data_IF_664902301754
#
_entry.id   IF_664902301754
#
_cell.length_a   1.000
_cell.length_b   1.000
_cell.length_c   1.000
_cell.angle_alpha   90.00
_cell.angle_beta   90.00
_cell.angle_gamma   90.00
#
_symmetry.space_group_name_H-M   'P 1'
#
loop_
_entity.id
_entity.type
_entity.pdbx_description
1 polymer ?
#
# COMPACT_ATOMS: atom_id res chain seq x y z
N UNK A 1 15.69 30.16 -22.83
CA UNK A 1 17.66 30.02 -22.50
C UNK A 1 17.18 29.46 -20.65
N UNK A 2 16.43 30.34 -19.63
CA UNK A 2 16.13 29.62 -18.70
C UNK A 2 15.62 28.71 -17.98
N UNK A 3 14.54 28.33 -18.79
CA UNK A 3 13.95 26.97 -18.96
C UNK A 3 14.75 25.98 -19.15
N UNK A 4 15.58 25.89 -20.22
CA UNK A 4 16.27 24.77 -20.96
C UNK A 4 17.65 24.38 -19.71
N UNK A 5 18.26 25.48 -19.00
CA UNK A 5 19.07 24.92 -18.45
C UNK A 5 18.51 24.37 -17.04
N UNK A 6 17.64 24.75 -16.20
CA UNK A 6 16.86 24.22 -15.23
C UNK A 6 16.54 22.77 -15.77
N UNK A 7 15.97 22.78 -16.78
CA UNK A 7 15.86 21.27 -16.73
C UNK A 7 17.07 20.59 -16.98
N UNK A 8 17.82 20.84 -17.82
CA UNK A 8 19.03 19.95 -17.84
C UNK A 8 19.65 19.95 -16.47
N UNK A 9 20.17 20.59 -15.67
CA UNK A 9 20.05 20.85 -14.07
C UNK A 9 19.54 19.53 -13.40
N UNK A 10 18.36 19.61 -13.55
CA UNK A 10 17.45 18.74 -12.87
C UNK A 10 17.68 17.09 -13.51
N UNK A 11 17.80 16.87 -14.94
CA UNK A 11 17.99 15.62 -15.41
C UNK A 11 19.51 14.86 -14.82
N UNK A 12 20.61 16.26 -14.74
CA UNK A 12 21.77 15.96 -14.20
C UNK A 12 21.70 15.22 -12.37
N UNK A 13 21.12 15.84 -11.73
CA UNK A 13 20.54 15.83 -10.08
C UNK A 13 19.94 14.46 -10.52
N UNK A 14 19.09 14.39 -11.37
CA UNK A 14 18.11 12.79 -10.88
C UNK A 14 18.44 11.75 -11.72
N UNK A 15 20.12 11.94 -12.32
CA UNK A 15 20.54 10.25 -13.32
C UNK A 15 19.87 10.18 -14.53
N UNK A 16 18.92 11.14 -15.10
CA UNK A 16 18.23 11.09 -16.31
C UNK A 16 19.49 11.66 -17.78
N UNK A 17 19.01 10.96 -18.54
CA UNK A 17 19.57 11.29 -19.90
C UNK A 17 19.33 12.71 -20.80
N UNK A 18 20.32 13.64 -20.11
CA UNK A 18 20.07 15.22 -20.68
C UNK A 18 19.89 15.49 -22.37
N UNK A 19 20.23 14.45 -23.15
CA UNK A 19 19.94 14.68 -24.40
C UNK A 19 19.02 14.72 -25.30
N UNK A 20 18.17 12.74 -24.72
CA UNK A 20 16.90 12.84 -24.80
C UNK A 20 15.92 13.68 -24.63
N UNK A 21 15.01 14.38 -25.40
CA UNK A 21 13.88 15.32 -25.09
C UNK A 21 13.01 15.04 -25.51
N UNK A 22 12.13 13.60 -26.50
CA UNK A 22 11.64 13.26 -27.11
C UNK A 22 10.44 11.99 -26.24
N UNK A 23 10.97 11.68 -24.76
CA UNK A 23 10.56 10.49 -23.77
C UNK A 23 10.62 10.71 -23.33
N UNK A 24 9.30 10.49 -22.28
CA UNK A 24 9.44 10.93 -20.48
C UNK A 24 10.68 10.02 -19.89
N UNK A 25 11.11 10.57 -19.05
CA UNK A 25 11.94 9.96 -18.13
C UNK A 25 11.54 10.22 -16.42
N UNK A 26 12.18 9.23 -15.89
CA UNK A 26 11.59 9.18 -14.45
C UNK A 26 13.01 8.87 -13.65
N UNK A 27 13.27 9.66 -12.14
CA UNK A 27 14.62 10.13 -11.79
C UNK A 27 14.38 9.97 -10.23
N UNK A 28 15.13 10.04 -9.25
CA UNK A 28 15.14 10.21 -8.36
C UNK A 28 16.35 11.48 -8.27
N UNK A 29 16.06 12.48 -7.64
CA UNK A 29 17.05 13.26 -6.68
C UNK A 29 17.34 13.19 -5.29
N UNK A 30 18.41 12.60 -4.85
CA UNK A 30 19.20 12.35 -3.37
C UNK A 30 19.20 13.96 -2.86
N UNK A 31 18.59 14.60 -2.22
CA UNK A 31 18.66 16.14 -2.40
C UNK A 31 20.19 16.49 -1.24
N UNK A 32 20.13 15.41 -0.60
CA UNK A 32 21.01 15.56 0.62
C UNK A 32 22.53 15.95 -0.27
N UNK A 33 22.83 15.33 -1.23
CA UNK A 33 24.01 15.37 -2.00
C UNK A 33 24.00 17.24 -2.37
N UNK A 34 23.19 17.81 -2.52
CA UNK A 34 23.13 18.84 -2.85
C UNK A 34 22.86 20.14 -2.11
N UNK A 35 22.37 19.89 -1.02
CA UNK A 35 21.90 20.98 -0.30
C UNK A 35 23.39 21.05 1.55
N UNK A 36 23.60 22.10 1.22
CA UNK A 36 25.02 22.62 2.90
C UNK A 36 24.06 22.14 4.01
N UNK A 37 22.67 22.42 4.34
CA UNK A 37 21.82 22.62 5.48
C UNK A 37 21.53 21.15 6.22
N UNK A 38 21.82 20.31 5.40
CA UNK A 38 21.63 18.33 6.02
C UNK A 38 20.19 18.33 5.65
N UNK A 39 19.24 18.65 4.95
CA UNK A 39 18.27 18.39 4.91
C UNK A 39 18.34 17.19 4.13
N UNK A 40 17.57 16.19 4.68
CA UNK A 40 17.52 14.74 4.24
C UNK A 40 16.20 13.96 3.84
N UNK A 41 15.87 15.04 2.48
CA UNK A 41 14.70 14.53 1.59
C UNK A 41 15.19 13.92 0.16
N UNK A 42 14.32 13.33 -0.04
CA UNK A 42 14.67 13.07 -1.86
C UNK A 42 13.43 13.74 -2.83
N UNK A 43 14.01 13.37 -3.87
CA UNK A 43 12.65 14.34 -5.19
C UNK A 43 12.49 13.26 -5.79
N UNK A 44 11.46 12.64 -6.56
CA UNK A 44 10.73 11.82 -7.69
C UNK A 44 10.64 12.73 -8.31
N UNK A 45 11.52 12.84 -9.46
CA UNK A 45 11.49 13.60 -10.53
C UNK A 45 11.02 12.72 -12.38
N UNK A 46 9.59 13.49 -12.13
CA UNK A 46 9.07 12.83 -13.81
C UNK A 46 9.45 13.86 -14.98
N UNK A 47 9.86 13.72 -16.06
CA UNK A 47 9.82 14.66 -17.18
C UNK A 47 9.23 14.32 -18.13
N UNK A 48 8.58 15.28 -18.85
CA UNK A 48 7.80 14.60 -20.12
C UNK A 48 7.98 16.03 -21.00
N UNK A 49 7.83 15.66 -22.36
CA UNK A 49 7.78 16.44 -23.71
C UNK A 49 6.64 17.22 -23.58
N UNK A 50 6.55 18.45 -23.88
CA UNK A 50 5.01 19.32 -23.48
C UNK A 50 5.43 20.04 -25.26
N UNK A 51 3.92 20.66 -25.43
CA UNK A 51 4.35 21.64 -26.86
C UNK A 51 5.32 22.60 -26.97
N UNK A 52 6.03 22.78 -26.00
CA UNK A 52 6.71 24.61 -25.67
C UNK A 52 8.09 24.02 -24.85
N UNK A 53 8.32 22.95 -24.82
CA UNK A 53 9.40 22.26 -24.27
C UNK A 53 9.48 20.98 -23.57
N UNK A 54 10.37 21.03 -22.20
CA UNK A 54 10.11 19.45 -21.61
C UNK A 54 9.64 20.35 -20.33
N UNK A 55 8.49 19.34 -19.60
CA UNK A 55 7.90 19.63 -18.42
C UNK A 55 8.93 18.87 -17.01
N UNK A 56 8.80 19.35 -16.19
CA UNK A 56 9.00 18.26 -14.55
C UNK A 56 8.02 18.35 -13.55
N UNK A 57 7.70 16.78 -12.85
CA UNK A 57 6.85 17.08 -11.70
C UNK A 57 7.73 16.51 -10.78
N UNK A 58 7.96 17.46 -9.89
CA UNK A 58 8.79 16.76 -8.71
C UNK A 58 8.08 16.64 -7.32
N UNK A 59 8.17 14.58 -6.76
CA UNK A 59 7.20 14.96 -5.95
C UNK A 59 8.05 14.48 -4.29
N UNK A 60 8.36 15.17 -3.27
CA UNK A 60 8.62 15.16 -1.93
C UNK A 60 9.10 13.98 -1.17
N UNK A 61 9.83 13.35 -1.14
CA UNK A 61 9.65 11.66 -0.37
C UNK A 61 11.03 12.20 1.20
N UNK A 62 9.86 12.50 1.68
CA UNK A 62 10.33 13.16 3.28
C UNK A 62 11.36 11.34 4.01
N UNK A 63 12.15 11.54 4.24
CA UNK A 63 12.48 10.15 4.81
C UNK A 63 12.62 10.37 6.19
N UNK A 64 12.20 11.18 6.69
CA UNK A 64 12.21 11.48 8.69
C UNK A 64 10.82 10.96 8.67
N UNK A 65 9.82 11.10 7.72
CA UNK A 65 8.85 10.36 7.87
C UNK A 65 8.96 8.63 7.90
N UNK A 66 9.41 8.48 9.43
CA UNK A 66 9.66 7.26 9.89
C UNK A 66 8.33 6.13 9.57
N UNK A 67 7.87 5.08 9.43
CA UNK A 67 6.88 4.12 9.18
C UNK A 67 6.34 4.65 10.39
N UNK A 68 5.15 4.77 10.37
CA UNK A 68 4.21 4.99 11.73
C UNK A 68 3.62 3.56 12.75
N UNK A 69 3.54 2.99 13.43
CA UNK A 69 3.56 2.18 14.14
C UNK A 69 1.92 1.26 13.59
N UNK A 70 1.93 0.27 13.42
CA UNK A 70 0.74 -0.39 12.99
C UNK A 70 -0.74 0.03 14.20
N UNK A 71 -0.60 0.69 15.42
CA UNK A 71 -1.22 0.88 16.23
C UNK A 71 -1.65 3.06 15.67
N UNK A 72 -1.17 3.76 14.97
CA UNK A 72 -1.35 4.32 14.37
C UNK A 72 -1.95 4.51 13.11
N UNK A 73 -2.21 3.35 12.36
CA UNK A 73 -3.03 3.34 11.38
C UNK A 73 -4.39 3.35 11.05
N UNK A 74 -4.85 2.92 12.10
CA UNK A 74 -6.17 3.10 12.56
C UNK A 74 -7.49 1.52 12.51
N UNK A 75 -6.64 0.92 12.55
CA UNK A 75 -6.94 -0.71 12.69
C UNK A 75 -7.77 -0.51 14.04
N UNK A 76 -8.92 -1.20 14.26
CA UNK A 76 -9.80 -1.60 15.02
C UNK A 76 -8.92 -2.13 16.35
N UNK A 77 -8.80 -2.45 17.76
CA UNK A 77 -8.10 -3.27 17.97
C UNK A 77 -8.17 -4.84 18.19
N UNK A 78 -9.73 -5.58 17.71
CA UNK A 78 -9.70 -6.98 16.98
C UNK A 78 -8.56 -7.00 15.94
N UNK A 79 -9.02 -6.61 14.97
CA UNK A 79 -8.45 -6.52 13.57
C UNK A 79 -6.84 -6.39 13.96
N UNK A 80 -5.76 -5.44 14.68
CA UNK A 80 -5.12 -5.23 14.66
C UNK A 80 -3.92 -6.30 15.62
N UNK A 81 -4.86 -6.77 16.54
CA UNK A 81 -4.46 -8.27 17.14
C UNK A 81 -4.71 -9.56 16.51
N UNK A 82 -5.59 -9.60 15.43
CA UNK A 82 -5.31 -10.52 14.49
C UNK A 82 -4.83 -10.49 13.50
N UNK A 83 -4.32 -8.90 13.11
CA UNK A 83 -3.77 -8.90 11.52
C UNK A 83 -1.88 -9.28 12.39
N UNK A 84 -1.92 -8.52 13.51
CA UNK A 84 -0.27 -9.49 14.26
C UNK A 84 -0.12 -10.46 14.06
N UNK A 85 -0.71 -11.39 14.57
CA UNK A 85 -1.18 -12.95 14.65
C UNK A 85 -0.58 -13.41 13.36
N UNK A 86 -1.46 -12.98 12.16
CA UNK A 86 -1.22 -13.16 10.70
C UNK A 86 0.09 -12.76 9.60
N UNK A 87 0.88 -11.57 10.13
CA UNK A 87 1.93 -11.37 10.05
C UNK A 87 3.18 -12.24 10.45
N UNK A 88 3.48 -12.90 11.27
CA UNK A 88 4.07 -13.78 12.20
C UNK A 88 3.74 -14.85 11.98
N UNK A 89 3.18 -15.58 10.64
CA UNK A 89 3.04 -16.90 10.12
C UNK A 89 4.40 -17.36 9.45
N UNK A 90 4.80 -18.45 9.98
CA UNK A 90 6.10 -18.83 8.97
C UNK A 90 5.80 -18.67 7.19
N UNK A 91 4.94 -18.68 6.80
CA UNK A 91 4.25 -19.04 5.34
C UNK A 91 3.03 -18.88 5.46
N UNK A 92 2.95 -18.24 3.63
CA UNK A 92 1.65 -17.73 3.09
C UNK A 92 1.43 -16.69 2.43
N UNK A 93 0.59 -16.13 1.99
CA UNK A 93 0.65 -14.75 1.20
C UNK A 93 -0.67 -14.06 2.05
N UNK A 94 -0.17 -12.54 2.15
CA UNK A 94 -1.01 -11.19 2.64
C UNK A 94 -0.72 -10.60 1.56
N UNK A 95 -2.54 -10.07 1.02
CA UNK A 95 -2.65 -8.80 0.13
C UNK A 95 -3.36 -7.77 0.86
N UNK A 96 -2.88 -6.90 0.41
CA UNK A 96 -3.05 -5.36 0.76
C UNK A 96 -3.88 -4.88 -0.72
N UNK A 97 -5.29 -4.49 -0.41
CA UNK A 97 -5.84 -3.89 -1.53
C UNK A 97 -6.76 -2.63 -1.11
N UNK A 98 -7.16 -2.07 -2.60
CA UNK A 98 -7.46 -0.74 -2.82
C UNK A 98 -6.69 0.46 -3.89
N UNK A 99 -7.64 1.34 -3.71
CA UNK A 99 -6.75 2.44 -4.99
C UNK A 99 -5.30 3.00 -4.63
N UNK A 100 -4.84 3.77 -5.46
CA UNK A 100 -3.50 4.64 -5.30
C UNK A 100 -4.57 5.44 -3.93
N UNK A 101 -2.81 5.64 -3.63
CA UNK A 101 -3.15 6.85 -2.20
C UNK A 101 -3.90 6.00 -1.05
N UNK A 102 -4.61 4.44 -0.89
CA UNK A 102 -5.31 4.25 0.38
C UNK A 102 -4.47 3.76 1.40
N UNK A 103 -2.75 3.67 1.33
CA UNK A 103 -1.99 3.75 2.11
C UNK A 103 -1.64 2.27 2.41
N UNK A 104 -1.72 1.67 1.69
CA UNK A 104 -1.02 -0.04 1.50
C UNK A 104 0.18 -0.06 1.95
N UNK A 105 1.11 0.91 1.11
CA UNK A 105 2.43 0.73 1.16
C UNK A 105 3.05 0.92 2.62
N UNK A 106 2.28 2.35 3.03
CA UNK A 106 2.18 2.73 5.04
C UNK A 106 2.54 1.46 5.41
N UNK A 107 1.42 0.56 5.38
CA UNK A 107 0.64 -0.62 6.59
C UNK A 107 1.31 -1.90 6.19
N UNK A 108 2.14 -2.20 4.90
CA UNK A 108 2.80 -3.25 4.68
C UNK A 108 4.34 -2.59 5.21
N UNK A 109 5.01 -1.40 5.27
CA UNK A 109 6.06 -1.25 5.66
C UNK A 109 6.14 -1.16 7.12
N UNK A 110 5.10 -0.61 7.64
CA UNK A 110 4.68 -0.80 9.06
C UNK A 110 4.62 -2.45 9.68
N UNK A 111 3.89 -3.34 9.31
CA UNK A 111 4.06 -4.55 8.72
C UNK A 111 5.21 -4.87 9.23
N UNK A 112 5.99 -4.76 8.47
CA UNK A 112 7.64 -5.33 7.75
C UNK A 112 8.37 -4.93 8.99
N UNK A 113 7.96 -3.55 9.43
CA UNK A 113 9.17 -3.24 10.46
C UNK A 113 8.93 -3.92 11.80
N UNK A 114 7.46 -4.35 12.21
CA UNK A 114 6.91 -4.60 13.18
C UNK A 114 7.97 -6.52 13.26
N UNK A 115 7.89 -7.00 12.39
CA UNK A 115 8.44 -8.74 12.61
C UNK A 115 9.74 -8.48 11.82
N UNK A 116 10.92 -7.05 11.79
CA UNK A 116 12.31 -7.12 11.48
C UNK A 116 12.57 -7.87 11.98
N UNK A 117 13.63 -8.77 12.18
CA UNK A 117 14.34 -9.55 13.43
C UNK A 117 15.86 -9.51 12.61
N UNK A 118 16.88 -9.45 13.29
CA UNK A 118 18.12 -9.39 12.77
C UNK A 118 18.61 -11.07 11.92
N UNK A 119 17.51 -11.93 12.57
CA UNK A 119 18.33 -13.49 12.52
C UNK A 119 17.05 -13.68 10.99
N UNK A 120 15.98 -12.82 10.43
CA UNK A 120 15.33 -13.20 9.44
C UNK A 120 15.81 -12.04 7.90
N UNK A 121 15.57 -13.12 6.76
CA UNK A 121 15.95 -12.63 5.71
C UNK A 121 15.01 -11.69 4.96
N UNK A 122 14.57 -10.65 4.93
CA UNK A 122 13.81 -9.76 4.28
C UNK A 122 13.98 -9.44 2.84
N UNK A 123 13.28 -9.66 2.09
CA UNK A 123 13.90 -8.56 0.76
C UNK A 123 12.13 -8.34 0.07
N UNK A 124 12.52 -7.10 -0.51
CA UNK A 124 11.25 -6.54 -1.47
C UNK A 124 11.43 -6.11 -2.80
N UNK A 125 11.00 -6.45 -3.91
CA UNK A 125 10.70 -5.29 -4.95
C UNK A 125 9.98 -4.34 -5.18
N UNK A 126 9.90 -3.10 -5.01
CA UNK A 126 9.22 -2.39 -5.37
C UNK A 126 9.39 -1.02 -6.59
N UNK A 127 8.53 -0.43 -6.86
CA UNK A 127 8.20 0.30 -8.00
C UNK A 127 7.60 1.56 -7.98
N UNK A 128 8.36 2.68 -7.08
CA UNK A 128 9.66 2.45 -6.86
C UNK A 128 9.58 2.38 -5.19
N UNK A 129 10.82 2.52 -4.36
CA UNK A 129 11.24 2.29 -3.78
C UNK A 129 10.99 3.42 -2.73
N UNK A 130 9.74 3.53 -1.86
CA UNK A 130 8.91 4.76 -2.02
C UNK A 130 9.76 5.31 0.17
N UNK A 131 10.50 4.21 1.01
CA UNK A 131 11.54 4.69 1.91
C UNK A 131 11.98 3.49 2.01
N UNK A 132 13.38 3.91 2.71
CA UNK A 132 14.39 2.92 2.85
C UNK A 132 14.46 2.29 4.34
N UNK A 133 14.13 1.26 4.69
CA UNK A 133 13.96 0.88 5.94
C UNK A 133 15.03 0.21 6.13
N UNK A 134 15.37 0.25 7.61
CA UNK A 134 16.81 -0.67 8.33
C UNK A 134 16.65 -2.20 8.04
N UNK A 135 17.32 -2.74 7.82
CA UNK A 135 17.31 -4.87 8.17
C UNK A 135 17.13 -4.89 7.18
N UNK A 136 16.25 -3.91 6.08
CA UNK A 136 15.60 -4.57 4.41
C UNK A 136 16.37 -5.03 3.25
N UNK A 137 16.53 -5.83 2.42
CA UNK A 137 17.02 -6.00 1.35
C UNK A 137 15.93 -5.62 -0.05
N UNK A 138 16.18 -4.02 -0.15
CA UNK A 138 15.05 -3.62 -0.86
C UNK A 138 15.50 -3.74 -2.50
N UNK A 139 14.81 -4.16 -3.24
CA UNK A 139 15.47 -4.00 -5.09
C UNK A 139 14.22 -3.19 -5.45
N UNK A 140 14.65 -2.08 -6.29
CA UNK A 140 13.73 -1.64 -7.27
C UNK A 140 13.53 -1.68 -8.73
N UNK A 141 13.09 -1.99 -9.14
CA UNK A 141 12.21 -2.61 -10.99
C UNK A 141 12.91 -1.21 -11.47
N UNK A 142 13.37 -1.98 -12.58
CA UNK A 142 13.77 -1.47 -13.75
C UNK A 142 13.82 -1.83 -14.99
N UNK A 143 12.45 -2.01 -15.55
CA UNK A 143 11.94 -2.43 -16.33
C UNK A 143 12.44 -1.70 -17.79
N UNK A 144 12.62 -0.97 -17.96
CA UNK A 144 13.45 -0.37 -19.06
C UNK A 144 15.16 -1.65 -19.33
N UNK A 145 15.38 -2.46 -18.52
CA UNK A 145 17.08 -3.64 -18.29
C UNK A 145 16.14 -4.69 -18.22
N UNK A 146 14.96 -4.79 -18.05
CA UNK A 146 14.06 -6.24 -17.92
C UNK A 146 14.11 -6.51 -16.49
N UNK A 147 14.63 -6.22 -15.74
CA UNK A 147 14.16 -6.08 -14.13
C UNK A 147 12.21 -5.89 -13.41
N UNK A 148 11.97 -6.75 -14.09
CA UNK A 148 10.33 -7.45 -13.59
C UNK A 148 10.00 -7.90 -12.69
N UNK A 149 8.98 -7.73 -11.79
CA UNK A 149 8.96 -8.35 -10.70
C UNK A 149 8.86 -9.66 -10.52
N UNK A 150 8.33 -10.28 -11.45
CA UNK A 150 8.66 -11.90 -11.77
C UNK A 150 10.17 -12.09 -11.67
N UNK A 151 10.71 -11.22 -12.60
CA UNK A 151 12.44 -11.78 -12.45
C UNK A 151 12.92 -11.32 -11.05
N UNK A 152 12.83 -10.64 -10.41
CA UNK A 152 13.21 -10.47 -8.83
C UNK A 152 12.81 -11.34 -8.20
N UNK A 153 11.78 -11.99 -8.14
CA UNK A 153 10.71 -13.06 -7.23
C UNK A 153 11.76 -14.18 -7.59
N UNK A 154 11.71 -14.42 -9.13
CA UNK A 154 12.89 -15.84 -9.15
C UNK A 154 14.01 -15.54 -8.46
N UNK A 155 14.43 -14.56 -8.70
CA UNK A 155 15.84 -14.29 -7.83
C UNK A 155 16.26 -14.70 -6.71
N UNK A 156 14.40 -13.89 -5.75
CA UNK A 156 14.60 -13.93 -4.36
C UNK A 156 14.66 -15.52 -3.83
N UNK A 157 13.71 -16.35 -4.47
CA UNK A 157 13.83 -17.95 -4.10
C UNK A 157 15.18 -18.56 -4.34
N UNK A 158 16.01 -17.99 -4.75
CA UNK A 158 17.50 -18.51 -4.66
C UNK A 158 18.26 -17.79 -3.53
N UNK A 159 17.60 -16.86 -2.91
CA UNK A 159 18.37 -16.41 -1.63
C UNK A 159 18.47 -16.53 -0.41
N UNK A 160 17.39 -17.94 0.05
CA UNK A 160 17.39 -18.07 1.00
C UNK A 160 16.66 -17.01 1.99
N UNK A 161 14.91 -16.35 1.03
CA UNK A 161 14.29 -15.60 2.00
C UNK A 161 13.48 -15.76 2.98
N UNK A 162 12.94 -15.80 4.33
CA UNK A 162 12.34 -15.89 5.08
C UNK A 162 10.71 -14.95 4.98
N UNK A 163 10.78 -13.76 4.69
CA UNK A 163 9.80 -12.89 3.88
C UNK A 163 10.00 -11.91 2.71
N UNK A 164 9.11 -12.21 1.64
CA UNK A 164 9.09 -11.54 0.62
C UNK A 164 8.19 -10.42 0.28
N UNK A 165 8.97 -9.53 -0.22
CA UNK A 165 7.57 -8.18 -0.39
C UNK A 165 7.30 -7.57 -1.94
N UNK A 166 6.33 -8.29 -2.56
CA UNK A 166 6.29 -7.31 -3.97
C UNK A 166 5.33 -6.21 -4.05
N UNK A 167 5.94 -5.59 -4.42
CA UNK A 167 5.04 -4.22 -4.36
C UNK A 167 3.56 -4.23 -5.07
N UNK A 168 3.47 -4.74 -5.66
CA UNK A 168 2.32 -5.26 -6.54
C UNK A 168 2.56 -6.63 -7.54
N UNK A 169 1.15 -6.66 -7.38
CA UNK A 169 0.89 -8.33 -8.62
C UNK A 169 -0.03 -7.53 -9.53
N UNK A 170 0.69 -7.30 -11.38
CA UNK A 170 -0.44 -7.06 -12.30
C UNK A 170 -0.56 -7.78 -13.22
N UNK A 171 0.01 -8.94 -13.54
CA UNK A 171 0.03 -9.88 -14.22
C UNK A 171 0.17 -11.31 -13.53
N UNK A 172 -0.14 -12.33 -14.63
CA UNK A 172 -0.83 -13.73 -14.16
C UNK A 172 0.87 -14.26 -13.88
N UNK A 173 2.20 -13.99 -14.68
CA UNK A 173 3.55 -14.89 -13.92
C UNK A 173 3.80 -14.53 -12.90
N UNK A 174 3.62 -12.82 -12.27
CA UNK A 174 4.08 -12.95 -11.07
C UNK A 174 3.01 -13.14 -9.73
N UNK A 175 1.96 -13.17 -10.16
CA UNK A 175 0.90 -13.95 -9.25
C UNK A 175 1.29 -15.64 -8.89
N UNK A 176 1.36 -16.07 -10.21
CA UNK A 176 1.89 -17.85 -10.16
C UNK A 176 3.14 -17.78 -9.23
N UNK A 177 3.94 -17.01 -9.36
CA UNK A 177 5.43 -16.90 -8.76
C UNK A 177 5.15 -16.98 -7.43
N UNK A 178 4.10 -15.42 -6.60
CA UNK A 178 3.84 -15.28 -5.06
C UNK A 178 3.52 -16.43 -5.10
N UNK A 179 2.23 -16.77 -5.74
CA UNK A 179 1.71 -17.90 -5.01
C UNK A 179 2.16 -19.25 -4.58
N UNK A 180 3.71 -19.87 -5.61
CA UNK A 180 4.32 -20.71 -5.41
C UNK A 180 4.87 -20.92 -4.11
N UNK A 181 5.21 -19.03 -3.84
CA UNK A 181 6.33 -18.54 -3.17
C UNK A 181 5.89 -19.19 -1.71
N UNK A 182 4.36 -18.90 -1.50
CA UNK A 182 3.73 -18.80 -0.39
C UNK A 182 3.48 -20.06 -0.17
N UNK A 183 3.31 -21.22 -1.37
CA UNK A 183 3.42 -22.24 -0.58
C UNK A 183 3.94 -22.87 -0.72
N UNK A 184 5.72 -22.77 -0.86
CA UNK A 184 6.67 -23.24 -0.78
C UNK A 184 7.93 -22.74 0.88
N UNK A 185 6.89 -22.60 1.20
CA UNK A 185 7.34 -21.89 2.88
C UNK A 185 7.63 -20.65 3.17
N UNK A 186 7.64 -19.51 1.94
CA UNK A 186 7.82 -18.15 2.62
C UNK A 186 6.41 -17.12 2.80
N UNK A 187 6.99 -16.66 3.80
CA UNK A 187 5.61 -15.10 4.04
C UNK A 187 6.03 -14.21 2.78
N UNK A 188 4.82 -13.80 2.11
CA UNK A 188 4.87 -13.05 1.03
C UNK A 188 3.59 -12.04 1.13
N UNK A 189 4.13 -10.69 1.00
CA UNK A 189 3.26 -9.38 1.30
C UNK A 189 3.24 -8.90 -0.45
N UNK A 190 2.37 -8.63 -0.87
CA UNK A 190 1.77 -7.85 -1.41
C UNK A 190 0.68 -7.20 -2.11
N UNK A 191 0.45 -6.10 -3.04
CA UNK A 191 -0.82 -5.05 -3.57
C UNK A 191 -1.24 -5.51 -4.70
N UNK A 192 -3.11 -5.34 -4.61
CA UNK A 192 -3.60 -5.42 -5.68
C UNK A 192 -4.41 -4.33 -5.56
N UNK A 193 -4.90 -4.10 -7.09
CA UNK A 193 -5.90 -2.85 -7.22
C UNK A 193 -7.41 -3.46 -7.12
N UNK A 194 -7.60 -3.69 -6.37
CA UNK A 194 -9.30 -3.98 -6.15
C UNK A 194 -9.62 -3.23 -5.12
N UNK A 195 -11.54 -3.36 -5.15
CA UNK A 195 -12.33 -2.39 -4.67
C UNK A 195 -12.55 -2.52 -3.17
N UNK A 196 -12.49 -4.27 -2.56
CA UNK A 196 -12.92 -4.48 -1.73
C UNK A 196 -11.82 -6.41 -1.29
N UNK A 197 -11.90 -6.74 0.02
CA UNK A 197 -11.30 -8.25 0.15
C UNK A 197 -11.89 -9.30 -0.54
N UNK A 198 -13.26 -9.89 -0.70
CA UNK A 198 -13.75 -10.65 -1.76
C UNK A 198 -13.41 -10.42 -3.53
N UNK A 199 -13.48 -9.15 -4.13
CA UNK A 199 -12.79 -8.72 -5.15
C UNK A 199 -11.30 -9.49 -5.41
N UNK A 200 -10.96 -9.35 -4.48
CA UNK A 200 -9.26 -9.71 -4.43
C UNK A 200 -9.15 -10.93 -5.16
N UNK A 201 -9.90 -12.37 -4.72
CA UNK A 201 -10.25 -13.31 -4.96
C UNK A 201 -10.50 -13.49 -6.22
N UNK A 202 -11.48 -13.41 -6.90
CA UNK A 202 -12.10 -13.01 -8.24
C UNK A 202 -10.99 -12.14 -9.27
N UNK A 203 -10.13 -11.27 -8.82
CA UNK A 203 -8.80 -10.79 -9.72
C UNK A 203 -7.66 -12.12 -10.09
N UNK A 204 -7.67 -12.94 -9.00
CA UNK A 204 -6.88 -13.21 -8.99
C UNK A 204 -6.80 -14.76 -9.95
N UNK A 205 -8.12 -14.90 -9.82
CA UNK A 205 -8.47 -16.20 -10.67
C UNK A 205 -9.04 -15.24 -12.60
N UNK A 206 -9.20 -14.40 -12.24
CA UNK A 206 -8.87 -13.55 -14.19
C UNK A 206 -7.29 -13.53 -14.50
N UNK A 207 -6.54 -13.67 -13.19
CA UNK A 207 -4.98 -13.98 -13.60
C UNK A 207 -4.74 -15.23 -14.06
N UNK A 208 -6.23 -16.02 -14.21
CA UNK A 208 -5.82 -17.65 -14.73
C UNK A 208 -4.68 -18.30 -12.74
N UNK A 209 -4.91 -17.91 -12.07
CA UNK A 209 -4.58 -18.74 -10.65
C UNK A 209 -5.24 -19.48 -10.75
N UNK A 210 -5.18 -21.05 -10.07
CA UNK A 210 -6.32 -21.80 -9.85
C UNK A 210 -6.80 -21.77 -8.42
N UNK A 211 -7.82 -22.11 -8.28
CA UNK A 211 -8.48 -21.80 -7.10
C UNK A 211 -8.18 -22.56 -5.93
N UNK A 212 -7.56 -23.68 -6.15
CA UNK A 212 -7.00 -24.38 -4.71
C UNK A 212 -5.82 -23.64 -4.54
N UNK A 213 -5.04 -23.41 -5.61
CA UNK A 213 -3.37 -22.71 -5.41
C UNK A 213 -3.66 -21.06 -4.44
N UNK A 214 -5.00 -20.64 -4.68
CA UNK A 214 -5.16 -19.45 -3.96
C UNK A 214 -5.66 -19.58 -2.81
N UNK A 215 -6.58 -20.84 -2.19
CA UNK A 215 -7.05 -20.90 -1.26
C UNK A 215 -5.96 -21.80 -0.07
N UNK A 216 -5.31 -22.43 -0.69
CA UNK A 216 -4.13 -23.18 -0.13
C UNK A 216 -2.70 -21.82 0.17
N UNK A 217 -2.43 -20.75 -0.77
CA UNK A 217 -1.40 -19.50 -0.29
C UNK A 217 -2.02 -18.59 0.12
N UNK A 218 -3.50 -18.09 0.40
CA UNK A 218 -3.68 -16.83 0.74
C UNK A 218 -3.91 -16.81 2.59
N UNK A 219 -3.10 -16.39 3.25
CA UNK A 219 -3.75 -16.23 5.07
C UNK A 219 -4.76 -15.36 5.16
N UNK A 220 -4.69 -13.59 4.30
CA UNK A 220 -5.70 -12.65 4.88
C UNK A 220 -5.32 -11.79 3.13
N UNK A 221 -6.31 -11.35 2.94
CA UNK A 221 -6.73 -10.09 2.68
C UNK A 221 -7.38 -8.82 2.78
N UNK A 222 -6.41 -7.24 2.95
CA UNK A 222 -6.83 -6.37 3.74
C UNK A 222 -7.26 -5.40 3.02
N UNK A 223 -8.17 -5.00 2.89
CA UNK A 223 -8.96 -3.79 2.07
C UNK A 223 -8.46 -2.47 2.62
N UNK A 224 -7.98 -1.83 2.03
CA UNK A 224 -7.83 -0.26 2.76
C UNK A 224 -8.27 1.01 2.32
N UNK A 225 -8.85 1.79 2.63
CA UNK A 225 -8.95 3.28 2.47
C UNK A 225 -8.40 4.35 3.27
N UNK A 226 -8.20 5.71 2.67
CA UNK A 226 -7.60 6.58 3.90
C UNK A 226 -8.60 7.57 4.25
N UNK A 227 -9.31 8.07 5.18
CA UNK A 227 -10.64 8.97 5.33
C UNK A 227 -9.42 10.61 5.77
N UNK A 228 -9.90 11.69 6.06
CA UNK A 228 -9.30 12.65 6.05
C UNK A 228 -9.76 12.99 7.25
N UNK A 229 -8.94 12.82 8.84
CA UNK A 229 -9.28 13.16 9.80
C UNK A 229 -9.88 14.45 10.36
N UNK A 230 -10.87 14.47 11.37
CA UNK A 230 -11.17 15.66 11.82
C UNK A 230 -10.20 16.45 12.82
N UNK A 231 -9.77 17.91 12.58
CA UNK A 231 -9.10 18.78 13.21
C UNK A 231 -9.04 18.52 14.51
N UNK A 232 -8.29 18.43 15.00
CA UNK A 232 -8.39 18.31 16.93
C UNK A 232 -8.48 19.66 17.80
N UNK A 233 -8.14 20.19 17.13
CA UNK A 233 -8.28 21.77 17.59
C UNK A 233 -9.11 22.68 17.35
N UNK A 234 -9.77 22.29 15.87
CA UNK A 234 -11.07 23.54 16.14
C UNK A 234 -12.48 22.23 15.24
N UNK A 235 -12.15 20.67 15.49
CA UNK A 235 -13.34 20.02 15.44
C UNK A 235 -14.36 20.13 16.77
N UNK A 236 -15.73 19.91 16.55
CA UNK A 236 -16.93 19.85 17.14
C UNK A 236 -17.04 18.55 17.56
N UNK A 237 -17.64 18.06 18.39
CA UNK A 237 -18.33 16.65 18.85
C UNK A 237 -19.30 17.18 19.43
N UNK A 238 -21.02 16.60 18.24
CA UNK A 238 -21.86 16.82 18.81
C UNK A 238 -23.39 15.76 18.39
N UNK A 239 -24.05 15.44 18.68
CA UNK A 239 -25.20 13.97 18.33
C UNK A 239 -25.37 14.31 17.17
N UNK A 240 -25.06 13.08 16.14
CA UNK A 240 -25.46 13.01 15.11
C UNK A 240 -27.38 13.40 14.79
N UNK A 241 -27.94 13.84 14.17
CA UNK A 241 -28.89 14.46 13.31
C UNK A 241 -29.88 14.02 11.88
N UNK A 242 -31.13 13.52 12.14
CA UNK A 242 -31.43 13.66 10.77
C UNK A 242 -31.14 12.91 9.95
N UNK A 243 -30.40 12.77 9.07
CA UNK A 243 -29.99 11.84 7.92
C UNK A 243 -28.59 11.13 8.34
N UNK A 244 -27.76 11.73 9.41
CA UNK A 244 -26.68 11.29 9.74
C UNK A 244 -27.39 9.93 10.77
N UNK A 245 -27.78 10.37 11.15
CA UNK A 245 -28.22 9.28 12.85
C UNK A 245 -29.07 8.00 12.27
N UNK A 246 -29.76 8.39 11.29
CA UNK A 246 -30.14 7.15 9.98
C UNK A 246 -29.75 6.69 9.54
N UNK A 247 -28.15 6.94 8.74
CA UNK A 247 -27.41 6.07 8.35
C UNK A 247 -26.23 5.72 9.54
N UNK A 248 -26.37 5.84 10.15
CA UNK A 248 -25.06 5.64 11.44
C UNK A 248 -25.79 4.51 12.59
N UNK A 249 -27.04 4.48 12.38
CA UNK A 249 -28.45 3.53 12.95
C UNK A 249 -28.50 2.15 11.97
N UNK A 250 -28.68 2.69 10.91
CA UNK A 250 -28.59 1.63 10.01
C UNK A 250 -27.09 0.79 9.19
N UNK A 251 -26.19 1.41 9.28
CA UNK A 251 -24.83 0.99 8.77
C UNK A 251 -23.95 0.23 10.29
N UNK A 252 -24.16 0.59 11.13
CA UNK A 252 -23.32 0.39 12.57
C UNK A 252 -23.96 0.56 13.56
N UNK A 253 -25.35 0.96 13.61
CA UNK A 253 -26.12 0.44 14.99
C UNK A 253 -25.53 1.44 16.27
N UNK A 254 -24.88 2.69 15.40
CA UNK A 254 -24.49 3.90 16.49
C UNK A 254 -26.04 5.01 16.50
N UNK A 255 -25.28 5.25 17.54
CA UNK A 255 -26.82 6.60 18.26
C UNK A 255 -25.49 7.34 19.30
N UNK A 256 -25.29 8.33 19.14
CA UNK A 256 -24.42 9.28 19.52
C UNK A 256 -23.60 10.56 19.29
N UNK A 257 -22.61 10.72 19.64
CA UNK A 257 -21.56 11.64 19.21
C UNK A 257 -20.77 11.86 18.75
N UNK A 258 -20.62 12.39 17.45
CA UNK A 258 -19.68 12.30 16.09
C UNK A 258 -19.12 13.74 15.87
N UNK A 259 -17.79 13.14 15.27
CA UNK A 259 -16.70 14.82 14.99
C UNK A 259 -16.92 15.11 13.78
N UNK A 260 -17.64 16.93 14.27
CA UNK A 260 -17.57 17.39 13.32
C UNK A 260 -16.76 18.55 12.62
N UNK A 261 -16.07 18.73 11.38
CA UNK A 261 -15.50 19.27 11.18
C UNK A 261 -15.78 20.95 10.39
N UNK A 262 -14.77 22.12 11.39
CA UNK A 262 -15.48 23.24 11.87
C UNK A 262 -15.72 24.16 10.42
N UNK A 263 -15.94 24.24 9.37
CA UNK A 263 -16.43 25.46 8.65
C UNK A 263 -15.11 26.36 8.37
N UNK A 264 -14.61 26.42 7.52
CA UNK A 264 -13.76 27.58 7.48
C UNK A 264 -12.49 27.01 8.11
N UNK A 265 -12.62 26.06 8.97
CA UNK A 265 -11.72 25.69 10.14
C UNK A 265 -10.74 26.17 10.54
N UNK A 266 -9.28 26.25 11.34
CA UNK A 266 -8.52 26.98 11.92
C UNK A 266 -7.14 26.92 11.06
N UNK A 267 -5.76 28.05 11.67
CA UNK A 267 -4.51 27.75 11.07
C UNK A 267 -4.41 26.60 11.50
N UNK A 268 -4.36 26.16 12.61
CA UNK A 268 -3.88 24.53 12.54
C UNK A 268 -3.99 23.59 11.63
N UNK A 269 -5.33 23.33 10.45
CA UNK A 269 -5.73 23.12 9.79
C UNK A 269 -5.61 23.75 8.34
N UNK A 270 -5.01 24.97 8.20
CA UNK A 270 -5.37 25.89 7.18
C UNK A 270 -6.51 26.43 6.17
N UNK A 271 -7.34 26.38 7.45
CA UNK A 271 -9.05 26.69 6.72
C UNK A 271 -9.59 25.32 6.36
N UNK A 272 -9.34 24.42 6.36
CA UNK A 272 -10.04 23.50 5.72
C UNK A 272 -10.93 22.41 6.98
N UNK A 273 -10.51 22.25 8.57
CA UNK A 273 -11.48 21.94 9.01
C UNK A 273 -10.96 20.36 9.28
N UNK A 274 -9.82 20.13 8.39
CA UNK A 274 -9.30 19.02 8.29
C UNK A 274 -7.86 18.73 8.69
N UNK A 275 -7.42 17.62 9.27
CA UNK A 275 -5.45 17.53 9.45
C UNK A 275 -5.53 16.26 9.90
N UNK A 276 -4.34 15.63 8.72
CA UNK A 276 -4.00 14.03 9.05
C UNK A 276 -4.74 13.17 8.28
N UNK A 277 -4.53 11.81 8.02
CA UNK A 277 -5.42 10.75 7.60
C UNK A 277 -6.16 9.56 8.85
N UNK A 278 -6.58 8.86 8.50
CA UNK A 278 -6.61 7.66 9.36
C UNK A 278 -6.87 6.32 8.11
N UNK A 279 -6.48 4.96 8.39
CA UNK A 279 -6.94 4.17 7.66
C UNK A 279 -8.11 3.49 8.29
N UNK A 280 -8.92 3.05 7.25
CA UNK A 280 -10.15 2.11 7.21
C UNK A 280 -9.78 1.18 6.75
N UNK A 281 -10.25 -0.18 7.38
CA UNK A 281 -9.72 -1.12 7.38
C UNK A 281 -10.73 -3.12 7.49
N UNK A 282 -10.76 -3.06 6.09
CA UNK A 282 -11.80 -4.50 5.63
C UNK A 282 -10.55 -5.66 5.89
N UNK A 283 -11.23 -6.53 6.83
CA UNK A 283 -9.77 -7.57 7.22
C UNK A 283 -10.42 -8.66 7.07
N UNK A 284 -9.75 -9.77 6.20
CA UNK A 284 -10.66 -11.04 5.68
C UNK A 284 -9.51 -12.05 5.57
N UNK A 285 -8.84 -12.66 6.94
CA UNK A 285 -8.69 -13.83 7.21
C UNK A 285 -9.45 -14.82 6.58
N UNK A 286 -8.41 -15.75 5.78
CA UNK A 286 -8.77 -17.21 5.23
C UNK A 286 -9.43 -18.30 6.03
N UNK A 287 -10.66 -18.08 6.39
CA UNK A 287 -11.38 -19.15 7.10
C UNK A 287 -11.38 -20.60 6.50
N UNK A 288 -12.03 -21.61 6.90
CA UNK A 288 -12.23 -22.70 6.22
C UNK A 288 -13.49 -23.04 5.23
N UNK A 289 -14.21 -21.86 6.10
CA UNK A 289 -15.45 -21.90 4.63
C UNK A 289 -15.32 -21.10 3.60
N UNK A 290 -14.66 -20.06 3.59
CA UNK A 290 -13.76 -19.64 2.55
C UNK A 290 -13.23 -20.41 1.83
N UNK A 291 -12.14 -20.98 1.92
CA UNK A 291 -11.41 -22.09 1.38
C UNK A 291 -12.43 -22.99 0.67
N UNK A 292 -13.40 -23.15 1.40
CA UNK A 292 -14.42 -24.38 0.51
C UNK A 292 -15.07 -23.58 -0.35
N UNK A 293 -15.64 -22.03 0.04
CA UNK A 293 -15.87 -21.00 -1.12
C UNK A 293 -15.00 -20.99 -2.57
N UNK A 294 -13.56 -20.92 -2.15
CA UNK A 294 -12.85 -20.20 -3.23
C UNK A 294 -12.77 -21.70 -3.88
N UNK A 295 -12.29 -22.63 -3.60
CA UNK A 295 -12.67 -23.91 -4.20
C UNK A 295 -13.74 -24.43 -4.83
N UNK A 296 -14.93 -24.01 -4.52
CA UNK A 296 -16.38 -24.35 -5.07
C UNK A 296 -16.87 -22.85 -5.93
N UNK A 297 -15.64 -22.11 -6.27
CA UNK A 297 -15.41 -21.03 -7.38
C UNK A 297 -16.43 -20.32 -6.97
N UNK A 298 -17.51 -20.21 -6.02
CA UNK A 298 -18.29 -18.99 -5.35
C UNK A 298 -18.16 -17.42 -5.87
N UNK A 299 -19.06 -16.79 -6.27
CA UNK A 299 -19.16 -15.50 -7.00
C UNK A 299 -18.91 -14.75 -5.21
N UNK A 300 -18.23 -13.55 -5.82
CA UNK A 300 -17.93 -12.18 -4.75
C UNK A 300 -18.59 -12.20 -3.57
N UNK A 301 -20.26 -11.64 -4.15
CA UNK A 301 -21.35 -11.92 -3.41
C UNK A 301 -21.41 -12.91 -2.43
N UNK A 302 -21.48 -14.13 -2.67
CA UNK A 302 -21.22 -15.39 -1.54
C UNK A 302 -19.87 -15.37 -0.83
N UNK A 303 -19.04 -14.93 -1.27
CA UNK A 303 -17.89 -14.91 -0.64
C UNK A 303 -17.49 -13.70 0.41
N UNK A 304 -18.41 -12.74 0.01
CA UNK A 304 -18.54 -11.56 1.03
C UNK A 304 -19.35 -11.69 1.85
N UNK A 305 -20.71 -12.69 1.73
CA UNK A 305 -21.55 -12.63 2.38
C UNK A 305 -20.60 -13.78 4.13
N UNK A 306 -20.21 -14.48 3.63
CA UNK A 306 -19.36 -15.56 4.58
C UNK A 306 -17.86 -14.85 5.26
N UNK A 307 -17.53 -13.77 4.87
CA UNK A 307 -16.55 -13.27 5.37
C UNK A 307 -17.07 -12.24 6.59
N UNK A 308 -18.31 -11.77 6.02
CA UNK A 308 -19.22 -10.60 7.20
C UNK A 308 -19.68 -12.16 8.46
N UNK A 309 -20.44 -12.80 7.60
CA UNK A 309 -20.50 -13.69 9.28
C UNK A 309 -19.17 -14.40 9.94
N UNK A 310 -18.42 -14.88 8.89
CA UNK A 310 -17.23 -14.55 9.98
C UNK A 310 -16.10 -13.63 10.31
N UNK A 311 -17.26 -12.37 10.64
CA UNK A 311 -17.23 -10.69 12.08
C UNK A 311 -15.89 -10.69 10.95
N UNK A 312 -15.87 -10.05 9.77
CA UNK A 312 -15.32 -9.02 8.72
C UNK A 312 -16.17 -7.82 9.05
N UNK A 313 -15.82 -6.80 9.52
CA UNK A 313 -16.38 -5.53 9.05
C UNK A 313 -16.11 -5.06 7.72
N UNK A 314 -16.85 -4.64 6.97
CA UNK A 314 -16.68 -3.93 5.55
C UNK A 314 -16.04 -2.78 5.91
N UNK A 315 -15.30 -2.02 4.41
CA UNK A 315 -15.25 -0.68 4.56
C UNK A 315 -16.75 0.40 4.32
#
# INVERSE_FOLDING_TARGET
KACTTLMARLKIMANLDIAEKRLPQDGRIVYKQFNRKGIDVDLRVSTAPLNHGEGAVMRLLDKQKSTLPLTALGFSDQNLEMYRDLIKRPYGMILHCGPTGSGKSMTLYSALNEINDPGKCIRTAEDPIEYTLKGLLQMQMHRQIGLTFAAALRSFLRQDPDIILVGEIRDQETAQIAVEAALTGHMLFSTLHTNDAPGTISRLTEMEIEPFMISASLTCICAQRLLRRVCKTCGTVTEAEGREDEILQRAIDWSGPIPHAKEGGCPACRGIGYKGRVGIHELMPISEELVKGINGEYDTAKLKRIAVRNRMKTL
#
